data_IF_757165985650
#
_entry.id   IF_757165985650
#
_cell.length_a   1.000
_cell.length_b   1.000
_cell.length_c   1.000
_cell.angle_alpha   90.00
_cell.angle_beta   90.00
_cell.angle_gamma   90.00
#
_symmetry.space_group_name_H-M   'P 1'
#
loop_
_entity.id
_entity.type
_entity.pdbx_description
1 polymer ?
#
# COMPACT_ATOMS: atom_id res chain seq x y z
N UNK A 1 31.74 -27.11 -93.38
CA UNK A 1 30.38 -26.63 -91.99
C UNK A 1 30.68 -26.19 -91.14
N UNK A 2 30.51 -24.79 -90.80
CA UNK A 2 29.50 -24.37 -89.74
C UNK A 2 30.18 -23.94 -88.72
N UNK A 3 30.03 -23.08 -87.90
CA UNK A 3 29.37 -21.97 -88.35
C UNK A 3 29.72 -20.67 -87.24
N UNK A 4 29.09 -19.58 -86.99
CA UNK A 4 29.11 -18.02 -86.85
C UNK A 4 30.15 -18.13 -85.07
N UNK A 5 30.07 -17.33 -84.33
CA UNK A 5 29.13 -16.28 -84.16
C UNK A 5 29.66 -14.79 -83.28
N UNK A 6 29.39 -13.25 -83.73
CA UNK A 6 29.97 -12.39 -83.72
C UNK A 6 29.74 -12.27 -81.92
N UNK A 7 30.61 -11.87 -80.48
CA UNK A 7 30.15 -11.26 -79.27
C UNK A 7 29.99 -10.07 -79.23
N UNK A 8 28.87 -9.25 -79.12
CA UNK A 8 28.29 -8.46 -79.20
C UNK A 8 28.46 -7.57 -77.81
N UNK A 9 29.09 -6.21 -77.64
CA UNK A 9 29.45 -5.66 -76.07
C UNK A 9 28.04 -5.25 -76.00
N UNK A 10 28.21 -5.23 -74.47
CA UNK A 10 26.86 -4.47 -73.63
C UNK A 10 27.85 -4.06 -72.62
N UNK A 11 27.02 -2.66 -72.47
CA UNK A 11 27.79 -1.91 -71.62
C UNK A 11 26.59 -1.80 -70.59
N UNK A 12 26.85 -1.96 -68.60
CA UNK A 12 26.02 -2.00 -68.14
C UNK A 12 25.85 -0.52 -67.17
N UNK A 13 24.50 0.02 -67.26
CA UNK A 13 24.20 1.25 -66.23
C UNK A 13 24.25 1.03 -65.19
N UNK A 14 24.67 1.08 -64.03
CA UNK A 14 24.60 0.71 -62.79
C UNK A 14 23.38 1.86 -62.36
N UNK A 15 22.11 1.95 -62.25
CA UNK A 15 21.63 2.58 -61.39
C UNK A 15 21.91 2.73 -60.02
N UNK A 16 22.60 3.86 -59.17
CA UNK A 16 22.81 3.94 -57.58
C UNK A 16 20.68 4.07 -56.96
N UNK A 17 20.21 3.06 -56.28
CA UNK A 17 19.70 3.36 -55.58
C UNK A 17 19.60 4.09 -54.55
N UNK A 18 19.64 5.45 -53.78
CA UNK A 18 20.63 6.04 -52.65
C UNK A 18 19.47 5.35 -51.78
N UNK A 19 18.94 4.57 -50.61
CA UNK A 19 17.98 4.70 -49.86
C UNK A 19 18.12 5.44 -48.35
N UNK A 20 17.38 5.97 -48.41
CA UNK A 20 17.04 6.77 -46.97
C UNK A 20 17.17 6.57 -45.95
N UNK A 21 17.47 6.28 -44.93
CA UNK A 21 17.68 6.35 -43.91
C UNK A 21 16.94 6.93 -42.72
N UNK A 22 15.95 6.54 -42.60
CA UNK A 22 14.75 7.74 -42.01
C UNK A 22 14.98 7.95 -40.54
N UNK A 23 15.66 8.47 -39.43
CA UNK A 23 16.66 8.34 -38.32
C UNK A 23 14.71 8.59 -37.67
N UNK A 24 14.25 7.44 -37.09
CA UNK A 24 13.35 7.22 -36.06
C UNK A 24 14.06 7.39 -34.80
N UNK A 25 13.65 9.05 -34.43
CA UNK A 25 13.60 9.60 -33.07
C UNK A 25 13.08 8.90 -31.71
N UNK A 26 13.34 7.89 -31.23
CA UNK A 26 12.22 7.20 -30.49
C UNK A 26 12.04 8.68 -29.81
N UNK A 27 10.55 8.82 -29.50
CA UNK A 27 10.25 10.26 -28.94
C UNK A 27 9.90 9.24 -27.69
N UNK A 28 10.69 9.80 -26.67
CA UNK A 28 10.88 9.51 -25.12
C UNK A 28 9.25 9.99 -24.51
N UNK A 29 7.88 9.27 -24.70
CA UNK A 29 6.82 9.54 -24.04
C UNK A 29 7.33 8.77 -22.46
N UNK A 30 7.65 10.04 -21.62
CA UNK A 30 7.50 10.01 -20.41
C UNK A 30 6.31 8.52 -19.96
N UNK A 31 7.68 7.84 -19.54
CA UNK A 31 6.84 6.55 -18.17
C UNK A 31 5.20 7.27 -17.56
N UNK A 32 4.25 6.45 -17.82
CA UNK A 32 3.22 6.77 -17.08
C UNK A 32 3.60 6.51 -15.54
N UNK A 33 3.11 7.29 -14.47
CA UNK A 33 2.90 7.16 -13.24
C UNK A 33 1.74 7.13 -12.47
N UNK A 34 1.87 6.75 -11.14
CA UNK A 34 0.72 6.39 -10.58
C UNK A 34 -0.18 7.67 -10.55
N UNK A 35 0.40 8.97 -10.74
CA UNK A 35 -0.02 10.27 -10.79
C UNK A 35 -0.32 10.97 -11.91
N UNK A 36 -0.09 10.28 -13.30
CA UNK A 36 -0.27 10.77 -14.67
C UNK A 36 -2.09 11.44 -14.42
N UNK A 37 -2.05 12.30 -15.34
CA UNK A 37 -3.65 13.18 -15.39
C UNK A 37 -4.43 13.61 -13.94
N UNK A 38 -3.40 12.94 -12.72
CA UNK A 38 -3.77 13.66 -11.37
C UNK A 38 -3.19 14.77 -10.78
N UNK A 39 -3.90 16.01 -10.89
CA UNK A 39 -3.21 17.10 -10.12
C UNK A 39 -3.04 17.31 -8.58
N UNK A 40 -2.24 17.59 -8.15
CA UNK A 40 -1.63 17.58 -6.99
C UNK A 40 -1.44 16.03 -6.29
N UNK A 41 -1.81 14.89 -7.16
CA UNK A 41 -0.89 13.34 -6.51
C UNK A 41 0.38 14.08 -6.58
N UNK A 42 1.10 13.15 -5.21
CA UNK A 42 2.08 12.59 -4.62
C UNK A 42 2.44 11.64 -4.85
N UNK A 43 3.56 10.66 -5.74
CA UNK A 43 4.16 9.31 -4.65
C UNK A 43 4.76 9.31 -3.68
N UNK A 44 4.63 8.61 -2.98
CA UNK A 44 4.63 8.40 -1.71
C UNK A 44 5.40 7.34 -1.23
N UNK A 45 5.33 5.95 -1.96
CA UNK A 45 6.18 4.58 -2.03
C UNK A 45 5.95 4.28 -3.34
N UNK A 46 7.29 3.32 -2.86
CA UNK A 46 7.79 2.22 -4.07
C UNK A 46 7.15 0.70 -3.60
N UNK A 47 6.22 0.52 -2.83
CA UNK A 47 5.89 -0.95 -2.35
C UNK A 47 5.47 -2.04 -3.52
N UNK A 48 5.79 -2.93 -3.38
CA UNK A 48 5.51 -4.64 -3.83
C UNK A 48 3.29 -4.50 -3.45
N UNK A 49 2.58 -3.87 -4.23
CA UNK A 49 1.08 -3.80 -3.68
C UNK A 49 0.34 -5.14 -3.93
N UNK A 50 0.98 -6.00 -5.09
CA UNK A 50 0.20 -6.83 -5.68
C UNK A 50 0.82 -7.87 -5.88
N UNK A 51 1.80 -7.84 -5.14
CA UNK A 51 2.42 -8.87 -4.30
C UNK A 51 3.49 -10.26 -5.16
N UNK A 52 3.68 -9.30 -6.75
CA UNK A 52 4.09 -10.04 -7.39
C UNK A 52 5.98 -9.69 -7.69
N UNK A 53 6.16 -9.47 -6.56
CA UNK A 53 7.84 -9.20 -6.18
C UNK A 53 8.37 -7.67 -7.00
N UNK A 54 8.02 -7.15 -8.06
CA UNK A 54 8.23 -6.41 -8.25
C UNK A 54 8.08 -4.53 -7.26
N UNK A 55 8.75 -3.68 -7.76
CA UNK A 55 8.05 -2.34 -7.00
C UNK A 55 7.06 -1.70 -7.56
N UNK A 56 5.69 -1.65 -6.75
CA UNK A 56 5.02 -0.52 -7.72
C UNK A 56 4.77 1.06 -7.29
N UNK A 57 4.56 1.97 -7.94
CA UNK A 57 4.10 3.21 -7.48
C UNK A 57 2.77 3.66 -6.67
N UNK A 58 2.75 4.18 -5.45
CA UNK A 58 1.61 4.36 -4.62
C UNK A 58 1.80 6.18 -5.09
N UNK A 59 0.89 6.70 -5.57
CA UNK A 59 0.31 7.55 -5.71
C UNK A 59 -0.55 8.08 -4.52
N UNK A 60 -0.78 9.21 -4.05
CA UNK A 60 -1.83 9.90 -3.08
C UNK A 60 -2.08 10.98 -3.49
N UNK A 61 -3.57 11.81 -3.66
CA UNK A 61 -3.95 12.68 -3.45
C UNK A 61 -5.16 13.22 -2.34
N UNK A 62 -5.22 14.44 -1.48
CA UNK A 62 -6.01 14.81 -0.88
C UNK A 62 -6.95 16.14 -1.80
N UNK A 63 -8.11 15.52 -1.43
CA UNK A 63 -9.29 16.97 -2.23
C UNK A 63 -9.90 17.61 -0.86
N UNK A 64 -10.00 18.47 -0.53
CA UNK A 64 -11.19 18.82 0.67
C UNK A 64 -11.99 19.62 0.04
N UNK A 65 -12.89 19.45 0.62
CA UNK A 65 -14.28 20.05 0.00
C UNK A 65 -15.40 20.50 1.60
N UNK A 66 -15.01 21.78 1.96
CA UNK A 66 -15.73 22.17 3.16
C UNK A 66 -15.23 21.28 4.52
N UNK A 67 -16.37 20.52 5.21
CA UNK A 67 -16.46 19.54 5.90
C UNK A 67 -15.54 18.33 5.68
N UNK A 68 -15.63 17.52 4.61
CA UNK A 68 -15.06 16.55 4.17
C UNK A 68 -14.11 16.84 2.93
N UNK A 69 -12.54 15.46 3.43
CA UNK A 69 -11.83 15.66 2.62
C UNK A 69 -12.26 14.45 1.87
N UNK A 70 -10.87 14.30 0.53
CA UNK A 70 -11.39 12.65 -0.17
C UNK A 70 -9.68 12.23 -0.27
N UNK A 71 -9.46 11.02 0.27
CA UNK A 71 -7.71 10.66 -0.05
C UNK A 71 -7.88 9.60 -1.28
N UNK A 72 -7.82 10.40 -2.32
CA UNK A 72 -7.83 9.03 -3.83
C UNK A 72 -6.38 8.78 -3.30
N UNK A 73 -6.15 7.22 -3.63
CA UNK A 73 -4.83 6.41 -3.59
C UNK A 73 -4.62 5.86 -4.96
N UNK A 74 -3.89 5.83 -5.69
CA UNK A 74 -3.44 5.43 -6.72
C UNK A 74 -2.16 4.21 -6.52
N UNK A 75 -2.75 3.41 -7.65
CA UNK A 75 -0.94 2.18 -7.48
C UNK A 75 -0.82 1.89 -9.37
N UNK A 76 0.47 2.29 -9.84
CA UNK A 76 0.53 1.70 -10.48
C UNK A 76 1.27 0.47 -10.49
N UNK A 77 1.30 -0.86 -11.29
CA UNK A 77 2.24 -1.75 -10.56
C UNK A 77 2.84 -1.67 -11.97
N UNK A 78 4.19 -2.36 -11.60
CA UNK A 78 5.31 -2.94 -12.28
C UNK A 78 4.63 -3.43 -13.57
N UNK A 79 3.69 -4.06 -13.96
CA UNK A 79 3.11 -4.16 -15.36
C UNK A 79 2.05 -3.34 -15.99
N UNK A 80 2.43 -1.97 -15.41
CA UNK A 80 1.11 -0.90 -16.14
C UNK A 80 -0.32 -1.25 -15.73
N UNK A 81 -0.34 -1.89 -14.97
CA UNK A 81 -1.87 -1.58 -14.22
C UNK A 81 -2.24 -0.57 -13.33
N UNK A 82 -3.27 0.53 -13.77
CA UNK A 82 -3.26 1.48 -12.85
C UNK A 82 -4.64 0.89 -11.73
N UNK A 83 -4.80 1.03 -10.37
CA UNK A 83 -5.45 1.01 -9.53
C UNK A 83 -6.28 2.12 -9.14
N UNK A 84 -6.66 2.66 -8.73
CA UNK A 84 -7.73 3.80 -7.56
C UNK A 84 -8.84 3.11 -6.58
N UNK A 85 -8.43 3.90 -5.52
CA UNK A 85 -9.54 3.73 -4.53
C UNK A 85 -9.83 5.27 -3.91
N UNK A 86 -10.62 5.86 -3.28
CA UNK A 86 -11.08 6.65 -2.60
C UNK A 86 -11.43 6.31 -1.12
N UNK A 87 -11.16 7.17 -0.16
CA UNK A 87 -11.06 6.92 1.28
C UNK A 87 -11.44 8.45 1.72
N UNK A 88 -12.41 8.25 2.21
CA UNK A 88 -13.18 9.77 2.99
C UNK A 88 -12.26 9.88 3.90
N UNK A 89 -11.77 11.20 4.71
CA UNK A 89 -10.91 11.49 5.66
C UNK A 89 -11.36 12.69 5.68
N UNK A 90 -10.82 12.98 7.05
CA UNK A 90 -11.04 14.97 7.61
C UNK A 90 -10.11 15.68 7.25
N UNK A 91 -10.61 16.49 6.43
CA UNK A 91 -9.80 17.86 5.72
C UNK A 91 -8.00 17.85 6.55
N UNK A 92 -8.40 17.55 7.65
CA UNK A 92 -6.98 18.40 8.28
C UNK A 92 -5.99 16.54 8.14
N UNK A 93 -6.46 15.43 8.10
CA UNK A 93 -5.85 14.17 7.91
C UNK A 93 -4.44 14.23 6.85
N UNK A 94 -3.88 13.36 7.43
CA UNK A 94 -2.32 12.94 6.69
C UNK A 94 -2.91 12.22 5.52
N UNK A 95 -2.40 12.44 3.98
CA UNK A 95 -2.57 11.53 3.00
C UNK A 95 -1.52 10.16 3.14
N UNK A 96 -0.98 10.30 4.26
CA UNK A 96 0.02 8.88 3.73
C UNK A 96 0.44 8.64 4.89
N UNK A 97 -0.20 7.14 5.57
CA UNK A 97 0.91 6.73 6.71
C UNK A 97 2.25 5.41 6.60
N UNK A 98 2.22 4.52 5.72
CA UNK A 98 3.07 3.60 5.48
C UNK A 98 2.60 2.73 4.73
N UNK A 99 3.25 2.16 4.40
CA UNK A 99 3.07 0.22 3.23
C UNK A 99 3.87 -0.53 3.95
N UNK A 100 2.80 -1.59 4.04
CA UNK A 100 3.23 -2.32 5.29
C UNK A 100 2.76 -4.04 4.68
N UNK A 101 3.42 -5.01 4.97
CA UNK A 101 2.69 -6.29 5.42
C UNK A 101 1.53 -6.45 6.22
N UNK A 102 0.61 -6.77 5.89
CA UNK A 102 -0.63 -6.74 7.42
C UNK A 102 -1.04 -7.73 7.48
N UNK A 103 -1.74 -8.70 6.64
CA UNK A 103 -2.39 -10.12 6.13
C UNK A 103 -1.34 -10.77 5.62
N UNK A 104 -2.22 -11.88 5.35
CA UNK A 104 -1.25 -13.40 5.13
C UNK A 104 -0.93 -13.67 3.05
N UNK A 105 -1.48 -12.67 3.11
CA UNK A 105 -1.36 -12.75 1.15
C UNK A 105 -0.01 -12.08 0.99
N UNK A 106 0.69 -12.38 -0.77
CA UNK A 106 1.14 -11.25 -1.04
C UNK A 106 1.14 -10.05 -1.24
N UNK A 107 2.15 -9.14 -0.88
CA UNK A 107 1.80 -7.42 -1.60
C UNK A 107 1.78 -6.97 -0.10
N UNK A 108 2.12 -5.54 -0.12
CA UNK A 108 2.39 -4.60 0.39
C UNK A 108 0.47 -4.13 0.81
N UNK A 109 -0.11 -3.97 2.39
CA UNK A 109 -1.27 -3.09 2.52
C UNK A 109 -0.94 -1.53 2.11
N UNK A 110 -1.95 -0.74 1.63
CA UNK A 110 -1.49 1.03 2.29
C UNK A 110 -2.20 1.47 3.72
N UNK A 111 -1.56 1.95 4.39
CA UNK A 111 -2.09 2.20 5.53
C UNK A 111 -2.04 4.18 5.67
N UNK A 112 -4.10 4.46 5.50
CA UNK A 112 -4.51 6.23 5.27
C UNK A 112 -4.77 6.50 6.40
N UNK A 113 -4.44 7.62 6.88
CA UNK A 113 -4.86 8.27 7.71
C UNK A 113 -6.09 8.54 7.55
N UNK A 114 -7.56 8.54 8.57
CA UNK A 114 -8.93 9.02 8.10
C UNK A 114 -9.22 10.34 9.07
N UNK A 115 -8.50 10.38 9.94
CA UNK A 115 -8.64 11.87 11.08
C UNK A 115 -7.21 12.44 11.16
N UNK A 116 -7.37 13.77 11.58
CA UNK A 116 -5.95 14.17 12.34
C UNK A 116 -5.86 14.30 13.59
N UNK A 117 -6.98 13.34 14.07
CA UNK A 117 -6.66 13.54 15.64
C UNK A 117 -5.72 13.29 16.24
N UNK A 118 -4.71 13.51 17.66
CA UNK A 118 -3.39 13.52 18.23
C UNK A 118 -3.79 12.09 19.04
N UNK A 119 -4.66 12.11 19.53
CA UNK A 119 -5.07 11.06 21.15
C UNK A 119 -5.70 9.90 20.17
N UNK A 120 -6.94 10.10 19.52
CA UNK A 120 -7.78 8.72 18.74
C UNK A 120 -7.36 9.05 17.26
N UNK A 121 -6.27 7.64 16.85
CA UNK A 121 -6.24 7.54 14.85
C UNK A 121 -6.95 6.93 14.79
N UNK A 122 -7.20 6.87 13.37
CA UNK A 122 -8.42 5.83 12.64
C UNK A 122 -7.87 6.03 11.27
N UNK A 123 -7.62 4.76 11.00
CA UNK A 123 -6.88 4.22 9.50
C UNK A 123 -7.72 3.70 8.64
N UNK A 124 -7.73 3.64 7.35
CA UNK A 124 -8.17 2.87 6.36
C UNK A 124 -7.21 2.00 5.78
N UNK A 125 -7.48 0.94 5.86
CA UNK A 125 -6.25 -0.27 5.42
C UNK A 125 -6.45 -1.04 4.31
N UNK A 126 -6.08 -0.46 2.90
CA UNK A 126 -5.99 -0.94 1.49
C UNK A 126 -5.19 -2.11 1.17
N UNK A 127 -5.65 -3.09 0.40
CA UNK A 127 -5.41 -3.88 0.08
C UNK A 127 -5.37 -4.66 -1.40
N UNK A 128 -4.88 -5.21 -2.12
CA UNK A 128 -5.05 -5.65 -3.61
C UNK A 128 -5.61 -6.79 -3.58
N UNK A 129 -6.19 -6.82 -4.37
CA UNK A 129 -7.81 -8.06 -4.13
C UNK A 129 -8.15 -7.75 -5.82
N UNK A 130 -7.90 -9.52 -6.78
CA UNK A 130 -8.26 -9.59 -7.92
C UNK A 130 -8.55 -8.39 -8.86
N UNK A 131 -6.90 -7.79 -8.73
CA UNK A 131 -6.75 -6.65 -10.02
C UNK A 131 -7.42 -5.01 -9.24
N UNK A 132 -7.64 -5.19 -8.32
CA UNK A 132 -7.96 -4.03 -7.90
C UNK A 132 -7.89 -3.64 -6.27
N UNK A 133 -8.01 -2.43 -5.80
CA UNK A 133 -8.03 -1.72 -4.10
C UNK A 133 -9.32 -2.04 -3.56
N UNK A 134 -9.38 -2.99 -2.37
CA UNK A 134 -10.16 -3.31 -1.31
C UNK A 134 -10.20 -2.55 -0.12
N UNK A 135 -11.07 -2.72 0.56
CA UNK A 135 -10.66 -2.31 2.27
C UNK A 135 -10.17 -3.77 3.20
N UNK A 136 -8.68 -3.66 3.58
CA UNK A 136 -8.45 -4.75 4.41
C UNK A 136 -9.73 -4.52 5.88
N UNK A 137 -10.52 -5.33 6.24
CA UNK A 137 -10.85 -4.96 8.03
C UNK A 137 -10.20 -5.66 8.76
N UNK A 138 -10.60 -5.06 9.99
CA UNK A 138 -9.80 -5.16 11.25
C UNK A 138 -9.96 -6.83 11.11
N UNK A 139 -9.38 -7.59 12.06
CA UNK A 139 -9.68 -8.84 12.44
C UNK A 139 -11.20 -8.80 13.33
N UNK A 140 -12.13 -7.94 14.00
CA UNK A 140 -13.34 -7.50 14.18
C UNK A 140 -14.27 -7.41 13.16
N UNK A 141 -13.64 -7.51 12.11
CA UNK A 141 -14.94 -7.16 11.06
C UNK A 141 -15.28 -5.91 10.45
N UNK A 142 -14.26 -4.82 11.57
CA UNK A 142 -14.26 -3.42 11.10
C UNK A 142 -13.37 -2.72 10.33
N UNK A 143 -14.06 -1.82 9.68
CA UNK A 143 -13.51 -0.85 8.15
C UNK A 143 -12.90 0.31 8.18
N UNK A 144 -12.67 0.58 9.79
CA UNK A 144 -11.17 0.92 10.66
C UNK A 144 -10.59 0.93 11.49
N UNK A 145 -8.89 0.98 11.53
CA UNK A 145 -8.11 0.52 12.13
C UNK A 145 -7.77 1.39 13.11
N UNK A 146 -8.20 1.57 14.17
CA UNK A 146 -8.05 2.44 15.40
C UNK A 146 -6.59 2.55 15.99
N UNK A 147 -5.91 3.35 16.18
CA UNK A 147 -4.60 3.31 17.52
C UNK A 147 -5.20 4.63 18.78
N UNK A 148 -5.18 4.46 19.77
CA UNK A 148 -5.40 5.78 21.32
C UNK A 148 -4.20 5.80 21.74
N UNK A 149 -4.05 7.01 22.08
CA UNK A 149 -3.05 7.38 22.98
C UNK A 149 -3.90 8.50 24.09
N UNK A 150 -4.07 8.04 24.99
CA UNK A 150 -5.05 9.13 25.91
C UNK A 150 -4.77 8.40 27.74
N UNK A 151 -5.16 9.55 28.23
CA UNK A 151 -4.66 9.50 29.63
C UNK A 151 -5.77 7.78 29.54
N UNK A 152 -7.08 7.84 29.58
CA UNK A 152 -8.19 6.39 29.97
C UNK A 152 -7.71 5.34 29.49
N UNK A 153 -6.49 5.67 27.98
CA UNK A 153 -5.76 3.88 27.28
C UNK A 153 -5.22 4.37 26.20
N UNK A 154 -4.77 2.77 25.72
CA UNK A 154 -3.77 3.12 24.67
C UNK A 154 -4.36 1.84 24.19
N UNK A 155 -4.25 2.18 23.10
CA UNK A 155 -4.32 0.99 21.81
C UNK A 155 -3.24 0.63 20.51
N UNK A 156 -2.75 -0.27 20.52
CA UNK A 156 -2.14 -0.52 19.26
C UNK A 156 -1.91 -1.92 18.56
N UNK A 157 -1.35 -2.00 17.16
CA UNK A 157 -1.34 -3.59 16.69
C UNK A 157 0.16 -3.91 16.58
N UNK A 158 0.19 -4.85 16.28
CA UNK A 158 2.05 -5.81 15.81
C UNK A 158 1.06 -6.96 14.90
N UNK A 159 2.57 -6.78 14.51
CA UNK A 159 2.20 -8.26 13.39
C UNK A 159 3.52 -9.23 13.87
N UNK A 160 3.28 -10.57 13.59
CA UNK A 160 4.61 -11.46 13.44
C UNK A 160 4.10 -12.65 12.75
N UNK A 161 5.15 -13.16 12.48
CA UNK A 161 5.21 -14.57 11.28
C UNK A 161 5.73 -15.72 12.35
N UNK A 162 4.85 -17.00 12.76
CA UNK A 162 5.73 -17.91 13.51
C UNK A 162 5.41 -19.04 12.69
N UNK A 163 5.81 -20.17 12.76
CA UNK A 163 5.72 -22.00 12.16
C UNK A 163 4.46 -21.36 10.75
N UNK A 164 5.47 -20.58 9.64
CA UNK A 164 4.52 -19.89 8.42
C UNK A 164 3.55 -19.43 8.52
N UNK A 165 2.92 -18.91 9.72
CA UNK A 165 1.49 -18.31 10.41
C UNK A 165 1.82 -17.04 10.56
N UNK A 166 0.51 -15.77 9.75
CA UNK A 166 0.72 -14.56 9.60
C UNK A 166 -0.16 -13.93 10.88
N UNK A 167 0.05 -13.72 11.75
CA UNK A 167 -0.46 -13.29 13.51
C UNK A 167 -0.87 -11.57 13.21
N UNK A 168 -1.57 -11.35 13.61
CA UNK A 168 -1.71 -10.07 14.12
C UNK A 168 -2.40 -9.27 15.30
N UNK A 169 -1.79 -9.03 16.23
CA UNK A 169 -1.91 -8.83 17.65
C UNK A 169 -2.57 -6.98 17.95
N UNK A 170 -3.98 -7.44 18.34
CA UNK A 170 -4.38 -6.29 18.95
C UNK A 170 -4.14 -5.77 20.40
N UNK A 171 -3.39 -5.06 20.76
CA UNK A 171 -3.04 -4.92 22.42
C UNK A 171 -4.16 -3.28 22.64
N UNK A 172 -4.82 -3.47 24.22
CA UNK A 172 -5.61 -2.21 24.41
C UNK A 172 -5.09 -2.34 26.17
N UNK A 173 -4.83 -1.03 26.45
CA UNK A 173 -4.94 -1.15 28.07
C UNK A 173 -5.60 0.03 28.60
N UNK A 174 -6.88 -0.27 29.46
CA UNK A 174 -7.61 0.90 29.67
C UNK A 174 -7.88 1.34 31.33
N UNK A 175 -7.28 2.41 31.45
CA UNK A 175 -7.21 3.02 32.74
C UNK A 175 -8.48 2.31 33.95
N UNK A 176 -8.02 1.63 35.00
CA UNK A 176 -9.02 1.09 36.02
C UNK A 176 -9.35 2.59 36.44
N UNK A 177 -10.70 2.32 36.87
CA UNK A 177 -11.10 3.77 37.36
C UNK A 177 -10.74 3.79 38.70
N UNK A 178 -10.57 5.48 39.15
CA UNK A 178 -10.17 5.52 40.36
C UNK A 178 -8.71 5.34 40.71
N UNK A 179 -7.74 4.56 39.69
CA UNK A 179 -6.48 3.78 40.00
C UNK A 179 -5.64 4.34 39.35
N UNK A 180 -4.52 4.19 39.41
CA UNK A 180 -3.21 4.13 38.05
C UNK A 180 -2.72 3.08 37.46
N UNK A 181 -3.93 2.23 37.30
CA UNK A 181 -3.59 0.72 37.06
C UNK A 181 -4.55 0.43 35.75
N UNK A 182 -3.99 -0.21 34.70
CA UNK A 182 -4.37 -0.64 33.69
C UNK A 182 -5.56 -2.08 33.50
N UNK A 183 -6.45 -2.15 32.87
CA UNK A 183 -6.70 -3.22 32.24
C UNK A 183 -6.14 -3.44 30.95
N UNK A 184 -4.98 -4.32 30.90
CA UNK A 184 -4.64 -4.42 29.55
C UNK A 184 -5.05 -5.59 29.24
N UNK A 185 -5.41 -5.65 27.54
CA UNK A 185 -5.99 -7.23 26.75
C UNK A 185 -4.97 -7.20 25.47
N UNK A 186 -4.40 -8.37 25.30
CA UNK A 186 -3.88 -8.93 24.47
C UNK A 186 -4.43 -9.83 23.88
N UNK A 187 -4.84 -9.80 22.07
CA UNK A 187 -5.71 -10.66 21.65
C UNK A 187 -5.19 -10.57 20.09
N UNK A 188 -4.61 -11.90 20.00
CA UNK A 188 -4.17 -12.13 18.81
C UNK A 188 -4.97 -12.96 17.56
N UNK A 189 -4.82 -12.70 16.39
CA UNK A 189 -5.59 -13.26 15.52
C UNK A 189 -4.47 -13.79 14.47
N UNK A 190 -5.25 -14.94 13.94
CA UNK A 190 -4.11 -15.85 12.47
C UNK A 190 -4.79 -15.04 10.91
N UNK A 191 -4.02 -14.92 10.49
CA UNK A 191 -4.36 -15.16 8.87
C UNK A 191 -4.42 -16.34 8.41
N UNK A 192 -5.75 -16.93 7.85
CA UNK A 192 -6.09 -18.77 7.46
C UNK A 192 -6.74 -18.27 6.32
N UNK A 193 -6.83 -19.19 5.04
CA UNK A 193 -7.35 -19.36 4.38
C UNK A 193 -8.12 -17.89 3.74
N UNK A 194 -7.17 -17.15 3.85
CA UNK A 194 -7.65 -15.18 2.72
C UNK A 194 -8.47 -14.93 3.66
N UNK A 195 -8.91 -14.82 5.21
CA UNK A 195 -9.49 -13.96 6.01
C UNK A 195 -8.91 -14.29 7.07
N UNK A 196 -9.05 -12.89 8.30
CA UNK A 196 -8.82 -13.25 9.77
C UNK A 196 -9.70 -13.92 10.47
N UNK A 197 -8.92 -15.11 11.44
CA UNK A 197 -9.74 -15.99 12.20
C UNK A 197 -10.33 -15.25 13.28
N UNK A 198 -11.23 -16.15 14.07
CA UNK A 198 -11.61 -15.48 15.72
C UNK A 198 -10.43 -15.90 16.31
N UNK A 199 -9.95 -14.64 17.20
CA UNK A 199 -8.96 -15.28 18.32
C UNK A 199 -8.16 -16.32 18.36
N UNK A 200 -7.37 -16.59 17.77
CA UNK A 200 -6.40 -17.98 18.76
C UNK A 200 -5.79 -17.77 19.73
N UNK A 201 -5.86 -16.80 20.46
CA UNK A 201 -5.40 -16.45 21.78
C UNK A 201 -5.71 -15.38 22.30
N UNK A 202 -6.07 -15.49 23.61
CA UNK A 202 -6.29 -13.72 24.48
C UNK A 202 -5.90 -13.84 25.62
N UNK A 203 -5.16 -12.45 26.29
CA UNK A 203 -4.69 -12.55 27.51
C UNK A 203 -4.90 -11.67 28.13
N UNK A 204 -5.15 -11.34 29.72
CA UNK A 204 -5.55 -10.03 30.08
C UNK A 204 -4.37 -9.82 31.64
N UNK A 205 -4.44 -8.61 31.74
CA UNK A 205 -3.59 -8.47 32.77
C UNK A 205 -4.29 -7.27 33.62
N UNK A 206 -5.15 -7.37 34.27
CA UNK A 206 -6.34 -6.33 34.96
C UNK A 206 -4.96 -5.32 36.07
N UNK A 207 -3.84 -5.39 36.46
CA UNK A 207 -3.18 -4.42 37.08
C UNK A 207 -1.67 -3.85 36.82
N UNK A 208 -1.90 -3.75 35.15
CA UNK A 208 -0.72 -3.09 34.43
C UNK A 208 0.07 -1.85 34.47
N UNK A 209 0.93 -1.66 35.05
CA UNK A 209 1.97 -0.07 35.23
C UNK A 209 0.68 0.64 33.90
N UNK A 210 1.05 1.44 34.26
CA UNK A 210 1.11 2.81 33.21
C UNK A 210 2.28 2.69 31.77
N UNK A 211 3.67 2.35 32.74
CA UNK A 211 4.68 2.33 31.45
C UNK A 211 4.49 0.85 30.68
N UNK A 212 4.21 0.03 31.30
CA UNK A 212 3.07 -1.20 30.38
C UNK A 212 1.90 -1.29 29.70
N UNK A 213 1.33 0.00 29.91
CA UNK A 213 -0.04 0.40 29.27
C UNK A 213 0.02 1.34 27.90
N UNK A 214 1.31 2.70 28.52
CA UNK A 214 1.73 3.18 27.33
C UNK A 214 2.51 2.20 26.20
N UNK A 215 3.52 0.96 26.39
CA UNK A 215 4.06 0.61 25.70
C UNK A 215 3.52 -0.31 24.55
N UNK A 216 2.23 -0.66 24.41
CA UNK A 216 1.24 -0.91 23.69
C UNK A 216 0.46 -0.30 22.52
N UNK A 217 1.14 1.25 22.42
CA UNK A 217 0.87 2.22 21.01
C UNK A 217 0.95 2.14 19.88
N UNK A 218 0.36 2.68 19.34
CA UNK A 218 0.80 3.00 17.56
C UNK A 218 0.57 1.81 16.81
N UNK A 219 1.46 1.40 16.02
CA UNK A 219 1.96 0.52 15.01
C UNK A 219 3.22 0.10 15.29
N UNK A 220 2.81 -1.36 15.66
CA UNK A 220 4.15 -1.74 15.98
C UNK A 220 4.33 -3.15 14.93
N UNK A 221 4.30 -2.75 13.61
CA UNK A 221 4.58 -3.12 12.38
C UNK A 221 5.40 -2.79 11.46
N UNK A 222 6.62 -3.95 11.04
CA UNK A 222 7.82 -3.15 10.15
C UNK A 222 7.08 -2.07 8.84
N UNK A 223 7.87 -1.03 9.20
CA UNK A 223 7.61 0.02 8.03
C UNK A 223 6.35 1.01 7.94
N UNK A 224 6.00 0.59 9.38
CA UNK A 224 4.75 1.54 9.40
C UNK A 224 5.20 2.57 10.48
N UNK A 225 5.29 3.62 10.45
CA UNK A 225 5.63 4.78 11.43
C UNK A 225 4.82 4.63 12.44
N UNK A 226 6.24 4.45 13.43
CA UNK A 226 5.85 4.51 14.88
C UNK A 226 5.58 6.24 15.18
N UNK A 227 4.40 6.03 16.23
CA UNK A 227 4.17 7.52 17.14
C UNK A 227 4.48 7.07 18.73
#
# INVERSE_FOLDING_TARGET
>A
MEGAELKKWMRASVVATVALVGVVVPSSASAATACTGLNGCKIVSRADVDGDGRADQVGVRIKSSGSKATNTVRVLTAKGRLMSSQVTVDPWSKSWHGAARIDGRSGYELVIPTNGQTEYRTYRVLTYRDGRLVTLKTPQSAWSWDIVAEYSGYTGWSRSTRDGKVLVTRKTAYRVHETSRFDRRTTTYQWKNGAWSRPVASTRNARASQKAAESVFGWNIPYLKRL
#
